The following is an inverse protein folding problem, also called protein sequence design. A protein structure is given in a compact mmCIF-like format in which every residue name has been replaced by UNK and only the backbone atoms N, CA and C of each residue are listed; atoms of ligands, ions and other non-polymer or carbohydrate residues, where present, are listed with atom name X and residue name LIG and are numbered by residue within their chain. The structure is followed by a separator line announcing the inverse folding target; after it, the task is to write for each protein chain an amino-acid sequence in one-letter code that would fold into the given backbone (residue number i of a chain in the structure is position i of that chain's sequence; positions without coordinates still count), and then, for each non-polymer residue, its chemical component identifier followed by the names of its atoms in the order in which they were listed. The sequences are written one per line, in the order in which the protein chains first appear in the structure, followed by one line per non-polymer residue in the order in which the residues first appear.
data_IF_239549817627
#
_entry.id   IF_239549817627
#
_cell.length_a   1.000
_cell.length_b   1.000
_cell.length_c   1.000
_cell.angle_alpha   90.00
_cell.angle_beta   90.00
_cell.angle_gamma   90.00
#
_symmetry.space_group_name_H-M   'P 1'
#
loop_
_entity.id
_entity.type
_entity.pdbx_description
1 polymer ?
#
# COMPACT_ATOMS: atom_id res chain seq x y z
N UNK A 1 4.30 -3.29 8.88
CA UNK A 1 4.50 -4.04 7.31
C UNK A 1 3.49 -5.09 6.65
N UNK A 2 2.53 -5.34 5.68
CA UNK A 2 1.89 -6.43 4.79
C UNK A 2 2.42 -6.18 3.36
N UNK A 3 2.77 -7.95 3.04
CA UNK A 3 3.37 -8.04 1.79
C UNK A 3 1.24 -8.50 1.34
N UNK A 4 1.46 -7.78 -0.27
CA UNK A 4 0.11 -8.66 -0.95
C UNK A 4 0.80 -9.00 -2.46
N UNK A 5 0.26 -10.26 -2.33
CA UNK A 5 0.43 -11.06 -3.66
C UNK A 5 -0.37 -10.51 -4.99
N UNK A 6 0.10 -10.46 -6.30
CA UNK A 6 -0.66 -10.07 -7.06
C UNK A 6 -1.48 -11.07 -7.86
N UNK A 7 -2.43 -10.59 -8.51
CA UNK A 7 -3.32 -11.38 -8.99
C UNK A 7 -2.41 -12.47 -10.21
N UNK A 8 -3.08 -13.91 -10.37
CA UNK A 8 -2.39 -14.55 -11.40
C UNK A 8 -2.59 -14.39 -12.86
N UNK A 9 -1.53 -14.04 -13.78
CA UNK A 9 -1.09 -13.94 -14.70
C UNK A 9 -0.82 -12.58 -14.90
N UNK A 10 -0.15 -12.49 -13.84
CA UNK A 10 0.35 -10.84 -14.06
C UNK A 10 1.42 -10.07 -12.87
N UNK A 11 2.35 -9.30 -13.46
CA UNK A 11 3.32 -9.00 -12.47
C UNK A 11 3.39 -7.44 -11.86
N UNK A 12 4.05 -7.23 -11.11
CA UNK A 12 3.68 -5.87 -10.56
C UNK A 12 3.81 -4.88 -11.55
N UNK A 13 4.98 -5.00 -12.40
CA UNK A 13 5.30 -3.94 -13.42
C UNK A 13 4.45 -3.92 -14.74
N UNK A 14 3.47 -4.61 -15.06
CA UNK A 14 3.04 -4.77 -15.58
C UNK A 14 1.36 -3.74 -15.37
N UNK A 15 1.19 -3.92 -14.16
CA UNK A 15 0.10 -3.28 -13.75
C UNK A 15 0.28 -1.54 -13.47
N UNK A 16 1.43 -1.68 -12.74
CA UNK A 16 1.98 -0.19 -12.54
C UNK A 16 3.56 -0.25 -12.95
N UNK A 17 3.46 0.07 -14.20
CA UNK A 17 4.91 0.86 -14.73
C UNK A 17 5.62 1.74 -14.49
N UNK A 18 4.82 2.29 -13.48
CA UNK A 18 6.10 3.37 -12.96
C UNK A 18 5.33 3.58 -11.30
N UNK A 19 6.10 2.91 -10.28
CA UNK A 19 5.33 2.40 -9.42
C UNK A 19 5.65 3.60 -8.00
N UNK A 20 6.48 4.68 -8.84
CA UNK A 20 7.06 5.74 -7.93
C UNK A 20 6.05 6.81 -8.12
N UNK A 21 5.57 7.15 -9.20
CA UNK A 21 4.86 8.19 -9.80
C UNK A 21 3.23 7.46 -9.36
N UNK A 22 3.02 6.13 -9.44
CA UNK A 22 1.73 5.73 -8.70
C UNK A 22 1.68 6.01 -7.00
N UNK A 23 2.70 6.18 -6.26
CA UNK A 23 2.50 6.68 -4.71
C UNK A 23 2.80 8.02 -4.74
N UNK A 24 3.44 8.61 -5.62
CA UNK A 24 3.30 9.77 -5.50
C UNK A 24 2.24 10.27 -6.42
N UNK A 25 1.18 10.27 -7.01
CA UNK A 25 -0.30 10.29 -7.46
C UNK A 25 -1.32 10.09 -6.04
N UNK A 26 -0.92 8.75 -5.55
CA UNK A 26 -1.82 8.48 -4.44
C UNK A 26 -1.60 9.35 -3.11
N UNK A 27 -0.43 9.52 -2.77
CA UNK A 27 -0.29 9.51 -1.13
C UNK A 27 0.54 11.00 -1.22
N UNK A 28 0.99 11.93 -2.35
CA UNK A 28 1.94 12.94 -2.16
C UNK A 28 3.27 12.17 -2.75
N UNK A 29 4.60 13.46 -2.36
CA UNK A 29 5.55 13.81 -2.77
C UNK A 29 6.15 12.82 -1.73
N UNK A 30 7.30 11.57 -2.29
CA UNK A 30 8.28 10.42 -1.69
C UNK A 30 9.36 11.72 -1.35
N UNK A 31 9.11 11.68 -0.22
CA UNK A 31 10.38 12.27 0.76
C UNK A 31 11.59 11.43 1.04
N UNK A 32 11.86 10.30 0.66
CA UNK A 32 12.88 9.11 0.74
C UNK A 32 12.24 8.04 0.30
N UNK A 33 13.71 6.63 0.67
CA UNK A 33 13.52 5.62 0.37
C UNK A 33 14.22 5.08 1.76
N UNK A 34 13.48 3.52 1.59
CA UNK A 34 14.23 2.79 3.11
C UNK A 34 14.15 1.48 2.14
N UNK A 35 15.30 0.61 2.80
CA UNK A 35 16.06 -0.48 2.43
C UNK A 35 15.28 -1.59 3.26
N UNK A 36 14.07 -2.51 2.76
CA UNK A 36 13.45 -3.26 3.99
C UNK A 36 13.25 -4.96 2.93
N UNK A 37 14.04 -6.12 4.01
CA UNK A 37 14.24 -7.47 3.95
C UNK A 37 15.22 -7.39 2.16
N UNK A 38 16.02 -6.31 1.60
CA UNK A 38 16.52 -5.91 0.31
C UNK A 38 15.71 -5.40 -0.80
N UNK A 39 14.78 -5.29 -0.40
CA UNK A 39 13.78 -4.34 -1.38
C UNK A 39 13.93 -2.64 -1.25
N UNK A 40 13.79 -2.16 -2.22
CA UNK A 40 13.52 -0.43 -1.91
C UNK A 40 12.18 -0.45 -1.90
N UNK A 41 11.68 0.75 -1.09
CA UNK A 41 10.62 1.04 -0.75
C UNK A 41 10.89 2.52 -0.47
N UNK A 42 9.44 3.12 -1.28
CA UNK A 42 9.21 4.59 -1.23
C UNK A 42 8.61 5.22 -0.11
N UNK A 43 9.34 6.06 0.30
CA UNK A 43 8.51 6.70 1.56
C UNK A 43 7.87 8.08 1.55
N UNK A 44 7.04 8.26 1.90
CA UNK A 44 6.09 9.65 2.52
C UNK A 44 5.97 9.81 3.08
N UNK A 45 6.37 10.89 4.23
CA UNK A 45 6.51 10.78 5.48
C UNK A 45 5.18 11.91 5.76
N UNK A 46 4.87 13.00 4.48
CA UNK A 46 3.69 13.55 5.05
C UNK A 46 2.50 13.58 3.84
N UNK A 47 1.89 12.60 3.74
CA UNK A 47 0.71 11.96 2.80
C UNK A 47 0.18 13.08 2.78
N UNK A 48 -0.31 13.46 1.27
CA UNK A 48 -1.47 14.44 1.49
C UNK A 48 -3.16 14.19 2.38
N UNK A 49 -3.28 13.30 2.46
CA UNK A 49 -4.98 12.99 3.41
C UNK A 49 -3.57 12.55 4.80
N UNK A 50 -3.96 13.16 5.99
CA UNK A 50 -3.34 13.42 7.44
C UNK A 50 -3.52 12.13 8.20
N UNK A 51 -4.98 11.18 7.49
CA UNK A 51 -4.66 9.89 8.15
C UNK A 51 -3.71 9.20 8.18
N UNK A 52 -2.71 9.68 6.83
CA UNK A 52 -1.87 8.84 7.25
C UNK A 52 -0.76 9.71 8.17
N UNK A 53 0.18 8.99 8.77
CA UNK A 53 1.58 9.37 9.57
C UNK A 53 2.52 9.25 8.47
N UNK A 54 2.66 8.05 7.98
CA UNK A 54 3.75 7.36 7.29
C UNK A 54 3.24 6.31 5.90
N UNK A 55 3.61 6.69 5.04
CA UNK A 55 3.15 5.62 3.49
C UNK A 55 4.45 4.72 3.29
N UNK A 56 4.89 3.62 3.35
CA UNK A 56 6.35 2.81 2.89
C UNK A 56 5.64 1.44 1.77
N UNK A 57 6.30 2.16 0.23
CA UNK A 57 5.56 1.15 -0.18
C UNK A 57 6.39 0.39 -1.47
N UNK A 58 7.05 -0.44 -1.79
CA UNK A 58 7.94 -0.69 -2.25
C UNK A 58 7.70 -2.26 -3.26
N UNK A 59 8.01 -2.48 -4.00
CA UNK A 59 7.85 -3.75 -4.60
C UNK A 59 9.06 -5.11 -4.11
N UNK A 60 8.10 -6.26 -3.68
CA UNK A 60 8.71 -7.44 -3.46
C UNK A 60 8.83 -8.37 -4.63
N UNK A 61 10.32 -8.30 -5.15
CA UNK A 61 11.05 -9.58 -5.93
C UNK A 61 12.09 -10.26 -5.06
N UNK A 62 11.10 -11.41 -5.36
CA UNK A 62 12.31 -12.64 -4.32
C UNK A 62 12.26 -13.82 -5.47
N UNK A 63 13.38 -14.32 -5.52
CA UNK A 63 13.78 -15.22 -6.58
C UNK A 63 12.96 -16.41 -6.43
N UNK A 64 12.15 -17.16 -7.53
CA UNK A 64 11.30 -18.39 -7.70
C UNK A 64 10.09 -18.05 -7.33
N UNK A 65 10.03 -16.87 -6.01
CA UNK A 65 8.52 -16.39 -5.95
C UNK A 65 7.92 -15.55 -6.68
N UNK A 66 6.71 -15.32 -6.59
CA UNK A 66 5.77 -14.40 -7.52
C UNK A 66 6.29 -13.34 -6.84
N UNK A 67 5.97 -12.05 -7.67
CA UNK A 67 5.64 -10.66 -7.35
C UNK A 67 4.90 -10.21 -6.09
N UNK A 68 5.17 -9.46 -5.20
CA UNK A 68 4.18 -8.91 -4.45
C UNK A 68 4.19 -7.82 -4.32
N UNK A 69 3.22 -6.78 -3.73
CA UNK A 69 3.38 -5.45 -3.00
C UNK A 69 3.41 -5.49 -1.42
N UNK A 70 4.97 -4.45 -1.39
CA UNK A 70 5.26 -4.21 -0.18
C UNK A 70 4.34 -3.10 -0.06
N UNK A 71 3.39 -3.20 1.30
CA UNK A 71 3.19 -1.78 2.20
C UNK A 71 3.23 -1.50 3.62
N UNK A 72 3.62 -0.45 4.02
CA UNK A 72 3.41 -0.10 5.24
C UNK A 72 2.65 1.31 5.46
N UNK A 73 1.22 1.51 5.78
CA UNK A 73 0.60 2.09 6.05
C UNK A 73 0.55 2.67 8.00
N UNK A 74 1.07 4.01 8.13
CA UNK A 74 0.85 4.25 9.61
C UNK A 74 0.12 5.21 10.17
N UNK A 75 -1.11 4.76 10.48
CA UNK A 75 -2.25 5.71 10.14
C UNK A 75 -2.94 6.03 11.87
N UNK A 76 -3.25 7.04 11.63
CA UNK A 76 -3.98 7.92 13.18
C UNK A 76 -4.86 6.35 13.94
N UNK A 77 -4.41 6.66 15.76
CA UNK A 77 -5.53 5.73 15.92
C UNK A 77 -7.15 6.61 16.08
N UNK A 78 -7.86 5.37 15.67
CA UNK A 78 -9.39 5.73 16.15
C UNK A 78 -9.90 6.70 17.01
N UNK A 79 -9.53 6.94 18.01
CA UNK A 79 -9.82 7.80 19.70
C UNK A 79 -9.45 9.00 18.95
N UNK A 80 -8.19 9.02 18.26
CA UNK A 80 -7.80 10.52 17.53
C UNK A 80 -8.66 11.01 16.52
N UNK A 81 -8.66 10.33 15.53
CA UNK A 81 -9.56 10.43 14.42
C UNK A 81 -11.22 11.04 14.76
N UNK A 82 -11.74 10.33 15.99
CA UNK A 82 -13.11 10.92 16.76
C UNK A 82 -12.89 12.20 17.38
N UNK A 83 -11.66 12.17 18.17
CA UNK A 83 -11.82 13.44 18.65
C UNK A 83 -11.32 14.92 17.89
N UNK A 84 -10.58 14.55 16.32
CA UNK A 84 -10.33 15.73 15.72
C UNK A 84 -11.69 16.02 14.64
N UNK A 85 -12.53 15.06 14.31
CA UNK A 85 -13.96 15.22 13.72
C UNK A 85 -13.41 14.00 12.01
N UNK A 86 -12.33 13.64 11.74
CA UNK A 86 -11.26 13.20 10.94
C UNK A 86 -12.50 12.17 10.05
N UNK A 87 -13.37 12.08 10.41
CA UNK A 87 -14.14 10.54 9.83
C UNK A 87 -14.08 10.59 8.76
N UNK A 88 -14.71 11.65 7.63
CA UNK A 88 -14.67 11.88 6.50
C UNK A 88 -13.30 11.71 5.50
N UNK A 89 -12.26 12.41 6.08
CA UNK A 89 -10.83 12.12 5.64
C UNK A 89 -10.40 10.72 6.27
N UNK A 90 -10.83 9.28 6.79
CA UNK A 90 -10.38 8.17 7.09
C UNK A 90 -11.10 7.47 6.12
N UNK A 91 -12.74 7.61 5.75
CA UNK A 91 -13.57 7.52 4.31
C UNK A 91 -12.56 7.54 3.56
N UNK A 92 -11.82 8.37 3.27
CA UNK A 92 -11.06 9.01 1.78
C UNK A 92 -9.72 7.78 2.04
N UNK A 93 -8.85 8.07 3.16
CA UNK A 93 -8.18 7.16 3.12
C UNK A 93 -7.96 5.34 2.92
N UNK A 94 -9.03 5.33 3.34
CA UNK A 94 -9.85 3.48 3.23
C UNK A 94 -9.99 3.72 1.71
N UNK A 95 -10.23 4.44 0.98
CA UNK A 95 -10.89 4.58 -0.54
C UNK A 95 -9.75 4.62 -1.53
N UNK A 96 -8.93 5.69 -1.17
CA UNK A 96 -7.44 5.83 -1.64
C UNK A 96 -6.74 4.34 -1.09
N UNK A 97 -6.41 3.96 -0.41
CA UNK A 97 -5.87 2.62 0.03
C UNK A 97 -6.09 1.37 -0.85
N UNK A 98 -7.93 1.40 -0.96
CA UNK A 98 -8.25 0.34 -1.29
C UNK A 98 -7.79 -0.02 -3.16
N UNK A 99 -8.05 1.55 -3.59
CA UNK A 99 -7.96 1.90 -5.53
C UNK A 99 -6.52 1.66 -5.45
N UNK A 100 -5.41 2.45 -4.77
CA UNK A 100 -3.87 1.54 -4.99
C UNK A 100 -3.83 0.26 -4.69
N UNK A 101 -4.17 -0.34 -3.68
CA UNK A 101 -3.74 -1.95 -3.68
C UNK A 101 -4.54 -2.80 -4.83
N UNK A 102 -6.06 -2.06 -5.12
CA UNK A 102 -6.79 -2.98 -6.29
C UNK A 102 -5.52 -2.88 -7.80
N UNK A 103 -5.23 -1.37 -7.70
CA UNK A 103 -4.67 -0.81 -9.22
C UNK A 103 -3.38 -1.83 -9.29
N UNK A 104 -2.42 -1.71 -7.85
CA UNK A 104 -1.34 -3.07 -7.80
C UNK A 104 -1.59 -4.61 -7.89
N UNK A 105 -2.26 -4.63 -6.78
CA UNK A 105 -2.66 -6.01 -6.48
C UNK A 105 -3.44 -6.74 -8.20
N UNK A 106 -4.14 -6.00 -8.70
CA UNK A 106 -5.32 -6.22 -9.09
C UNK A 106 -6.42 -7.13 -8.55
N UNK A 107 -6.32 -7.16 -7.07
CA UNK A 107 -6.90 -7.77 -6.56
C UNK A 107 -8.13 -7.09 -5.37
N UNK A 108 -9.31 -7.01 -5.41
CA UNK A 108 -10.22 -6.24 -4.32
C UNK A 108 -10.35 -6.44 -2.99
N UNK A 109 -10.16 -5.73 -1.86
CA UNK A 109 -10.32 -5.87 -0.37
C UNK A 109 -11.01 -7.28 0.07
N UNK A 110 -11.66 -8.09 -0.77
CA UNK A 110 -12.29 -9.42 -0.27
C UNK A 110 -11.39 -10.64 -0.97
N UNK A 111 -11.34 -9.92 -2.01
CA UNK A 111 -9.86 -11.37 -2.49
C UNK A 111 -8.26 -10.92 -2.12
N UNK A 112 -7.63 -10.03 -1.58
CA UNK A 112 -7.04 -9.77 -0.64
C UNK A 112 -6.29 -10.62 0.79
N UNK A 113 -8.25 -9.86 1.02
CA UNK A 113 -8.35 -10.67 2.85
C UNK A 113 -8.06 -12.45 2.50
N UNK A 114 -9.03 -12.93 1.33
CA UNK A 114 -9.06 -14.66 1.37
C UNK A 114 -7.78 -15.09 0.96
N UNK A 115 -7.03 -13.96 -0.01
CA UNK A 115 -5.50 -14.63 -0.11
C UNK A 115 -4.46 -15.15 1.17
N UNK A 116 -4.71 -13.61 1.86
CA UNK A 116 -3.77 -13.81 2.78
C UNK A 116 -4.32 -14.60 3.98
N UNK A 117 -5.41 -15.06 4.12
CA UNK A 117 -5.72 -16.43 4.66
C UNK A 117 -5.07 -17.63 4.47
N UNK A 118 -4.76 -18.09 3.05
CA UNK A 118 -4.41 -18.91 2.82
C UNK A 118 -3.19 -19.44 3.12
N UNK A 119 -2.56 -17.80 3.50
CA UNK A 119 -0.98 -18.12 3.77
C UNK A 119 -0.87 -18.51 5.08
N UNK A 120 -1.77 -18.45 5.35
CA UNK A 120 -1.85 -18.99 7.15
C UNK A 120 -2.12 -20.62 7.57
N UNK A 121 -2.96 -21.36 6.74
CA UNK A 121 -2.90 -22.70 7.01
C UNK A 121 -1.83 -23.29 6.02
#
# INVERSE_FOLDING_TARGET
MKEYEIKRGSTLEERIVDLKGAVEEYFGPITGAEIQEGQELYVVENPVNPIFKKVSIGAGKYPGKKDTLIVDFEELPIPEIIANGDIELAADAVSVKNEFLLKATGKDSKARRKAMKKDVE
#
